data_IF_069204829253
#
_entry.id   IF_069204829253
#
_cell.length_a   1.000
_cell.length_b   1.000
_cell.length_c   1.000
_cell.angle_alpha   90.00
_cell.angle_beta   90.00
_cell.angle_gamma   90.00
#
_symmetry.space_group_name_H-M   'P 1'
#
loop_
_entity.id
_entity.type
_entity.pdbx_description
1 polymer ?
#
# COMPACT_ATOMS: atom_id res chain seq x y z
N UNK A 1 -53.43 22.97 -6.88
CA UNK A 1 -53.64 22.68 -8.68
C UNK A 1 -52.07 22.49 -8.98
N UNK A 2 -52.30 21.21 -9.23
CA UNK A 2 -51.19 20.26 -9.26
C UNK A 2 -51.66 19.87 -11.28
N UNK A 3 -50.69 20.66 -11.90
CA UNK A 3 -50.48 20.35 -13.47
C UNK A 3 -49.59 19.50 -13.74
N UNK A 4 -50.17 17.84 -14.21
CA UNK A 4 -49.81 16.73 -14.77
C UNK A 4 -49.21 16.81 -16.64
N UNK A 5 -48.33 17.17 -16.41
CA UNK A 5 -47.48 16.87 -17.61
C UNK A 5 -47.23 15.59 -18.10
N UNK A 6 -48.17 14.71 -19.24
CA UNK A 6 -48.11 13.61 -19.59
C UNK A 6 -47.16 13.76 -21.09
N UNK A 7 -46.05 12.90 -21.07
CA UNK A 7 -45.14 12.98 -21.93
C UNK A 7 -45.49 11.57 -23.01
N UNK A 8 -46.04 11.06 -23.81
CA UNK A 8 -45.67 9.94 -24.65
C UNK A 8 -44.60 9.26 -25.30
N UNK A 9 -44.64 7.92 -25.12
CA UNK A 9 -43.29 7.33 -25.46
C UNK A 9 -43.18 7.04 -27.31
N UNK A 10 -42.40 7.73 -27.77
CA UNK A 10 -42.30 7.16 -28.79
C UNK A 10 -41.34 6.09 -29.05
N UNK A 11 -41.83 4.72 -29.47
CA UNK A 11 -41.34 3.81 -30.20
C UNK A 11 -40.61 3.38 -30.95
N UNK A 12 -38.93 3.25 -31.20
CA UNK A 12 -38.14 3.68 -32.92
C UNK A 12 -37.87 2.19 -32.80
N UNK A 13 -38.99 1.34 -33.52
CA UNK A 13 -37.77 0.49 -33.88
C UNK A 13 -37.19 0.59 -34.82
N UNK A 14 -35.67 0.02 -34.62
CA UNK A 14 -35.06 0.46 -35.35
C UNK A 14 -33.71 -1.49 -36.20
N UNK A 15 -34.27 -2.15 -37.18
CA UNK A 15 -33.91 -3.40 -37.56
C UNK A 15 -32.18 -3.33 -38.22
N UNK A 16 -31.56 -4.55 -37.24
CA UNK A 16 -30.26 -4.50 -37.70
C UNK A 16 -29.98 -5.40 -38.89
N UNK A 17 -29.70 -4.71 -39.64
CA UNK A 17 -28.90 -6.13 -40.96
C UNK A 17 -28.31 -6.97 -40.25
N UNK A 18 -28.35 -8.00 -40.26
CA UNK A 18 -27.23 -9.09 -40.01
C UNK A 18 -26.37 -9.38 -41.05
N UNK A 19 -25.02 -8.77 -40.92
CA UNK A 19 -23.65 -9.45 -41.68
C UNK A 19 -23.33 -10.75 -41.32
N UNK A 20 -23.12 -11.32 -42.27
CA UNK A 20 -22.22 -12.96 -42.18
C UNK A 20 -21.06 -12.90 -42.39
N UNK A 21 -20.83 -13.46 -41.01
CA UNK A 21 -19.38 -13.36 -40.82
C UNK A 21 -18.46 -14.16 -41.97
N UNK A 22 -16.96 -14.16 -43.18
CA UNK A 22 -16.49 -14.89 -43.20
C UNK A 22 -15.67 -16.74 -42.67
N UNK A 23 -16.45 -17.48 -43.07
CA UNK A 23 -16.15 -18.64 -42.54
C UNK A 23 -14.58 -18.78 -42.86
N UNK A 24 -13.56 -18.51 -41.99
CA UNK A 24 -12.09 -19.00 -42.68
C UNK A 24 -11.38 -19.07 -41.31
N UNK A 25 -11.52 -19.92 -40.39
CA UNK A 25 -10.85 -19.86 -38.75
C UNK A 25 -10.21 -21.29 -39.21
N UNK A 26 -8.75 -21.52 -39.75
CA UNK A 26 -8.06 -22.21 -40.00
C UNK A 26 -7.94 -22.89 -38.34
N UNK A 27 -8.31 -24.37 -37.90
CA UNK A 27 -7.57 -24.62 -36.71
C UNK A 27 -6.25 -25.21 -36.50
N UNK A 28 -5.58 -24.18 -35.75
CA UNK A 28 -4.52 -24.45 -35.23
C UNK A 28 -3.52 -23.48 -34.51
N UNK A 29 -4.05 -22.19 -34.03
CA UNK A 29 -3.08 -21.45 -33.54
C UNK A 29 -3.91 -21.13 -32.00
N UNK A 30 -3.95 -22.41 -31.20
CA UNK A 30 -3.79 -21.60 -30.10
C UNK A 30 -2.45 -20.47 -29.27
N UNK A 31 -2.85 -19.19 -29.52
CA UNK A 31 -2.26 -18.54 -28.73
C UNK A 31 -1.41 -18.94 -27.22
N UNK A 32 -0.78 -20.02 -26.95
CA UNK A 32 0.32 -20.18 -25.89
C UNK A 32 1.29 -19.07 -25.90
N UNK A 33 1.02 -17.59 -25.44
CA UNK A 33 1.43 -17.01 -25.05
C UNK A 33 1.38 -16.25 -23.55
N UNK A 34 1.98 -16.50 -23.04
CA UNK A 34 1.58 -16.19 -21.83
C UNK A 34 1.82 -14.61 -22.11
N UNK A 35 0.91 -13.83 -21.98
CA UNK A 35 0.61 -12.07 -21.39
C UNK A 35 1.76 -11.80 -20.64
N UNK A 36 2.89 -10.93 -21.17
CA UNK A 36 4.01 -10.66 -20.20
C UNK A 36 3.77 -10.01 -19.07
N UNK A 37 4.16 -10.69 -17.79
CA UNK A 37 3.71 -10.20 -16.80
C UNK A 37 4.13 -8.87 -16.83
N UNK A 38 3.89 -7.94 -17.15
CA UNK A 38 4.49 -6.38 -17.10
C UNK A 38 3.49 -6.32 -15.99
N UNK A 39 2.03 -6.37 -15.87
CA UNK A 39 0.96 -5.73 -15.32
C UNK A 39 0.83 -5.89 -14.05
N UNK A 40 1.42 -7.14 -13.51
CA UNK A 40 1.28 -7.31 -11.55
C UNK A 40 1.76 -5.86 -11.28
N UNK A 41 1.08 -4.85 -10.76
CA UNK A 41 1.54 -3.92 -9.85
C UNK A 41 2.52 -4.48 -9.09
N UNK A 42 3.68 -4.06 -8.67
CA UNK A 42 4.85 -4.49 -8.29
C UNK A 42 4.14 -4.13 -6.60
N UNK A 43 3.71 -4.81 -5.83
CA UNK A 43 3.60 -4.98 -4.22
C UNK A 43 4.62 -5.74 -3.81
N UNK A 44 5.68 -6.57 -4.39
CA UNK A 44 7.12 -6.90 -3.70
C UNK A 44 8.21 -5.74 -3.99
N UNK A 45 7.90 -4.83 -4.57
CA UNK A 45 8.69 -3.84 -4.10
C UNK A 45 8.19 -2.11 -3.31
N UNK A 46 6.67 -2.47 -3.56
CA UNK A 46 6.46 -1.48 -2.06
C UNK A 46 7.20 -1.16 -0.70
N UNK A 47 8.04 -1.81 -1.01
CA UNK A 47 9.39 -1.15 0.45
C UNK A 47 9.20 0.38 0.96
N UNK A 48 10.23 1.11 0.49
CA UNK A 48 10.59 2.31 0.38
C UNK A 48 9.54 3.39 -0.64
N UNK A 49 9.68 2.80 -1.33
CA UNK A 49 9.39 3.12 -2.56
C UNK A 49 7.51 3.76 -2.67
N UNK A 50 7.03 3.31 -1.76
CA UNK A 50 5.47 3.81 -1.07
C UNK A 50 5.57 4.88 -0.77
N UNK A 51 6.48 5.60 -0.69
CA UNK A 51 6.57 7.35 -0.39
C UNK A 51 7.51 8.41 -1.40
N UNK A 52 7.90 7.10 -2.09
CA UNK A 52 8.54 8.06 -3.42
C UNK A 52 7.24 8.58 -4.18
N UNK A 53 6.65 10.07 -4.05
CA UNK A 53 5.74 10.64 -4.92
C UNK A 53 5.25 11.51 -6.01
N UNK A 54 6.54 11.48 -6.04
CA UNK A 54 7.56 12.29 -7.70
C UNK A 54 7.58 11.45 -8.11
N UNK A 55 7.37 10.46 -8.14
CA UNK A 55 7.73 8.78 -9.43
C UNK A 55 9.12 9.07 -9.82
N UNK A 56 10.29 9.81 -9.11
CA UNK A 56 11.35 9.79 -9.04
C UNK A 56 12.63 8.50 -9.75
N UNK A 57 12.11 8.05 -8.70
CA UNK A 57 13.25 6.61 -8.32
C UNK A 57 13.57 6.64 -7.01
N UNK A 58 13.83 7.60 -6.68
CA UNK A 58 14.60 7.81 -5.22
C UNK A 58 13.13 8.40 -3.82
N UNK A 59 13.65 8.43 -2.77
CA UNK A 59 12.93 8.67 -1.50
C UNK A 59 13.76 9.69 -0.94
N UNK A 60 13.29 10.90 -1.57
CA UNK A 60 13.70 11.94 -0.14
C UNK A 60 13.16 12.15 1.06
N UNK A 61 14.40 12.49 2.06
CA UNK A 61 14.00 13.18 3.25
C UNK A 61 12.38 13.55 3.76
N UNK A 62 11.71 14.40 2.89
CA UNK A 62 10.98 15.11 2.78
C UNK A 62 9.58 14.11 2.40
N UNK A 63 9.89 13.70 1.17
CA UNK A 63 8.97 12.63 0.91
C UNK A 63 8.93 11.24 2.50
N UNK A 64 9.54 11.12 2.73
CA UNK A 64 9.86 10.10 3.70
C UNK A 64 8.94 10.44 4.89
N UNK A 65 9.28 12.31 5.91
CA UNK A 65 8.63 12.12 6.40
C UNK A 65 7.51 12.68 6.27
N UNK A 66 6.69 12.90 5.26
CA UNK A 66 5.32 13.44 4.37
C UNK A 66 4.80 11.80 5.24
N UNK A 67 5.38 10.90 4.35
CA UNK A 67 4.67 9.70 4.34
C UNK A 67 4.68 9.08 5.55
N UNK A 68 5.39 9.03 6.48
CA UNK A 68 5.25 8.55 7.54
C UNK A 68 4.08 9.27 8.57
N UNK A 69 4.37 10.81 8.52
CA UNK A 69 2.86 11.58 9.26
C UNK A 69 1.81 10.98 8.57
N UNK A 70 1.23 10.76 7.22
CA UNK A 70 0.24 10.16 6.44
C UNK A 70 0.03 9.07 7.28
N UNK A 71 1.08 8.02 7.34
CA UNK A 71 1.05 6.44 8.07
C UNK A 71 0.57 6.63 9.38
N UNK A 72 1.31 7.61 10.06
CA UNK A 72 0.59 7.96 11.58
C UNK A 72 -1.02 8.13 12.27
N UNK A 73 -1.81 9.12 10.86
CA UNK A 73 -2.76 9.80 10.70
C UNK A 73 -3.83 8.58 10.31
N UNK A 74 -3.24 7.49 9.44
CA UNK A 74 -4.51 6.31 8.96
C UNK A 74 -4.13 5.29 10.13
N UNK A 75 -3.66 5.48 10.79
CA UNK A 75 -3.51 4.30 12.60
C UNK A 75 -4.10 4.96 13.50
N UNK A 76 -4.06 5.99 13.53
CA UNK A 76 -4.66 6.86 14.88
C UNK A 76 -6.10 6.97 14.24
N UNK A 77 -6.78 6.11 14.36
CA UNK A 77 -8.65 5.58 13.74
C UNK A 77 -9.52 6.72 14.50
N UNK A 78 -8.73 6.91 16.46
CA UNK A 78 -9.90 7.57 17.29
C UNK A 78 -9.12 9.15 17.20
N UNK A 79 -8.31 9.47 16.70
CA UNK A 79 -7.70 10.84 16.47
C UNK A 79 -7.22 11.93 17.52
N UNK A 80 -6.89 11.04 18.73
CA UNK A 80 -6.77 11.39 19.89
C UNK A 80 -5.23 12.14 19.64
N UNK A 81 -4.23 11.63 19.05
CA UNK A 81 -3.13 12.05 18.64
C UNK A 81 -1.79 11.10 18.67
N UNK A 82 -2.26 10.04 19.49
CA UNK A 82 -1.59 8.83 19.84
C UNK A 82 -2.14 7.35 19.61
N UNK A 83 -0.66 6.79 19.35
CA UNK A 83 -1.33 5.32 18.91
C UNK A 83 -1.03 4.33 19.95
N UNK A 84 -2.77 3.76 20.17
CA UNK A 84 -2.38 2.48 21.32
C UNK A 84 -1.28 1.24 20.00
N UNK A 85 -1.56 0.00 21.20
CA UNK A 85 -0.87 -0.98 20.58
C UNK A 85 -1.49 -1.68 19.83
N UNK A 86 -3.11 -1.67 20.02
CA UNK A 86 -4.17 -1.98 19.20
C UNK A 86 -4.52 -1.15 17.85
N UNK A 87 -4.11 0.19 17.59
CA UNK A 87 -4.40 1.03 16.67
C UNK A 87 -3.10 0.66 15.80
N UNK A 88 -2.13 0.56 15.97
CA UNK A 88 -0.84 0.02 15.39
C UNK A 88 -0.64 -1.36 14.75
N UNK A 89 -1.13 -2.16 15.35
CA UNK A 89 -1.44 -3.50 14.45
C UNK A 89 -2.73 -3.89 13.95
N UNK A 90 -3.66 -2.90 14.32
CA UNK A 90 -5.29 -3.58 13.66
C UNK A 90 -5.07 -4.17 12.15
N UNK A 91 -4.23 -3.54 11.47
CA UNK A 91 -3.46 -4.02 9.82
C UNK A 91 -2.88 -5.49 9.66
N UNK A 92 -2.23 -5.60 10.43
CA UNK A 92 -1.31 -6.74 11.12
C UNK A 92 -2.17 -8.36 10.15
N UNK A 93 -2.12 -8.27 9.18
CA UNK A 93 -2.74 -9.27 8.58
C UNK A 93 -1.92 -11.15 9.61
N UNK A 94 -3.20 -11.94 9.90
CA UNK A 94 -2.76 -13.22 10.86
C UNK A 94 -2.12 -13.57 9.60
N UNK A 95 -0.96 -14.45 10.29
CA UNK A 95 0.13 -15.10 9.43
C UNK A 95 -0.81 -16.63 9.85
N UNK A 96 -0.92 -17.26 8.42
CA UNK A 96 -1.78 -18.54 7.97
C UNK A 96 -3.23 -18.42 8.32
N UNK A 97 -3.68 -19.51 8.18
CA UNK A 97 -5.21 -19.86 8.30
C UNK A 97 -5.39 -19.49 9.56
N UNK A 98 -4.98 -19.18 10.79
CA UNK A 98 -5.48 -19.17 12.00
C UNK A 98 -6.36 -17.51 11.90
N UNK A 99 -7.03 -17.61 12.59
CA UNK A 99 -7.96 -15.86 13.05
C UNK A 99 -7.12 -15.61 14.28
N UNK A 100 -6.43 -16.36 15.00
CA UNK A 100 -5.74 -15.89 16.28
C UNK A 100 -4.06 -15.64 15.84
N UNK A 101 -3.67 -14.29 16.22
CA UNK A 101 -2.00 -14.18 16.28
C UNK A 101 -1.06 -15.26 16.62
N UNK A 102 -0.23 -15.66 15.98
CA UNK A 102 0.92 -16.85 16.87
C UNK A 102 1.27 -16.36 18.35
N UNK A 103 1.98 -16.64 19.35
CA UNK A 103 2.89 -16.25 20.13
C UNK A 103 3.88 -15.54 20.36
N UNK A 104 4.28 -15.78 18.59
CA UNK A 104 5.60 -15.01 17.98
C UNK A 104 5.26 -13.98 17.57
N UNK A 105 4.12 -13.49 17.29
CA UNK A 105 3.76 -12.37 16.29
C UNK A 105 3.35 -11.75 17.07
N UNK A 106 2.54 -11.75 18.70
CA UNK A 106 2.24 -10.98 19.52
C UNK A 106 3.74 -10.79 20.40
N UNK A 107 4.70 -11.05 21.02
CA UNK A 107 5.61 -11.19 21.18
C UNK A 107 6.94 -10.24 20.30
N UNK A 108 6.78 -10.53 19.11
CA UNK A 108 7.06 -9.07 18.15
C UNK A 108 6.44 -7.56 17.98
N UNK A 109 5.16 -8.13 17.87
CA UNK A 109 4.17 -6.54 18.08
C UNK A 109 4.62 -5.95 19.16
N UNK A 110 4.27 -6.53 20.54
CA UNK A 110 4.85 -5.95 21.72
C UNK A 110 6.06 -5.45 21.92
N UNK A 111 7.11 -6.41 21.46
CA UNK A 111 8.83 -5.69 21.85
C UNK A 111 8.94 -4.65 20.19
N UNK A 112 8.18 -4.73 19.22
CA UNK A 112 7.86 -3.57 18.92
C UNK A 112 7.41 -1.79 19.22
N UNK A 113 5.97 -2.13 19.43
CA UNK A 113 5.71 -1.52 20.51
C UNK A 113 6.30 -0.41 21.15
N UNK A 114 6.89 -1.59 22.36
CA UNK A 114 8.15 -0.87 23.24
C UNK A 114 9.39 -0.32 23.24
N UNK A 115 9.74 -0.26 21.99
CA UNK A 115 10.90 0.49 21.03
C UNK A 115 10.63 1.73 20.61
N UNK A 116 8.77 1.68 20.22
CA UNK A 116 8.54 3.11 19.71
C UNK A 116 8.05 3.94 20.83
N UNK A 117 7.43 3.51 22.23
CA UNK A 117 6.64 3.89 23.08
C UNK A 117 8.07 4.23 24.56
N UNK A 118 9.02 5.40 23.40
CA UNK A 118 10.25 5.90 24.69
C UNK A 118 10.09 6.22 26.31
N UNK A 119 9.27 6.70 26.28
CA UNK A 119 8.54 6.98 27.75
C UNK A 119 7.52 6.26 28.91
N UNK A 120 7.19 5.22 27.52
CA UNK A 120 6.38 4.06 28.41
C UNK A 120 5.02 4.65 29.08
N UNK A 121 4.55 5.44 28.49
CA UNK A 121 3.23 5.82 28.38
C UNK A 121 2.10 5.02 28.22
N UNK A 122 2.63 3.92 27.29
CA UNK A 122 1.35 3.00 26.99
C UNK A 122 1.08 3.34 25.62
N UNK A 123 1.21 4.42 25.16
CA UNK A 123 1.20 5.02 23.95
C UNK A 123 2.37 5.45 22.81
N UNK A 124 2.08 5.86 21.78
CA UNK A 124 2.96 6.01 20.76
C UNK A 124 2.35 7.64 20.24
N UNK A 125 3.11 8.68 20.50
CA UNK A 125 3.03 9.97 19.47
C UNK A 125 3.77 10.01 18.65
N UNK A 126 3.16 11.14 18.30
CA UNK A 126 3.45 11.26 16.38
C UNK A 126 5.17 11.39 16.49
N UNK A 127 5.85 12.08 17.70
CA UNK A 127 6.98 12.19 18.09
C UNK A 127 8.06 10.97 18.32
N UNK A 128 7.73 10.28 18.32
CA UNK A 128 7.92 9.00 18.83
C UNK A 128 8.11 8.23 18.00
N UNK A 129 7.11 8.15 16.85
CA UNK A 129 6.58 7.31 15.90
C UNK A 129 7.75 7.80 14.48
N UNK A 130 7.73 9.16 14.51
CA UNK A 130 8.88 10.34 13.58
C UNK A 130 10.00 9.53 13.78
N UNK A 131 10.40 9.84 15.46
CA UNK A 131 11.82 9.29 15.64
C UNK A 131 12.51 8.37 15.14
N UNK A 132 11.74 7.11 15.13
CA UNK A 132 11.55 5.44 14.71
C UNK A 132 11.56 5.60 13.15
N UNK A 133 10.94 6.53 12.47
CA UNK A 133 10.74 6.64 11.01
C UNK A 133 12.31 7.21 10.41
N UNK A 134 12.66 8.12 11.34
CA UNK A 134 14.12 8.35 10.91
C UNK A 134 15.33 7.82 11.26
N UNK A 135 15.39 6.89 12.14
CA UNK A 135 15.99 5.79 12.64
C UNK A 135 15.86 4.68 11.26
N UNK A 136 15.13 4.44 10.68
CA UNK A 136 14.76 3.95 9.30
C UNK A 136 15.14 4.36 8.04
N UNK A 137 15.08 5.62 7.95
CA UNK A 137 15.19 5.80 7.03
C UNK A 137 17.07 6.30 6.58
N UNK A 138 17.72 7.25 8.28
CA UNK A 138 19.08 7.19 8.62
C UNK A 138 19.98 5.47 8.02
N UNK A 139 19.24 4.21 8.49
CA UNK A 139 19.67 2.70 7.94
C UNK A 139 19.61 2.56 6.40
N UNK A 140 18.84 2.99 5.51
CA UNK A 140 18.73 2.74 4.32
C UNK A 140 19.55 3.56 3.58
N UNK A 141 19.72 5.25 3.82
CA UNK A 141 20.31 6.39 3.55
C UNK A 141 22.03 5.88 3.73
N UNK A 142 23.08 4.79 3.48
CA UNK A 142 23.40 4.36 3.21
C UNK A 142 25.02 5.41 2.71
N UNK A 143 24.83 5.80 1.70
CA UNK A 143 25.53 7.02 1.31
C UNK A 143 25.69 8.40 2.16
N UNK A 144 24.52 8.80 2.96
CA UNK A 144 24.12 10.00 3.38
C UNK A 144 24.06 10.98 2.94
N UNK A 145 23.18 11.04 2.04
CA UNK A 145 23.28 12.09 0.93
C UNK A 145 21.63 12.56 0.87
N UNK A 146 21.23 11.90 1.83
CA UNK A 146 19.37 12.87 2.25
C UNK A 146 18.39 11.66 1.29
N UNK A 147 19.25 10.86 0.72
CA UNK A 147 17.86 9.99 -0.33
C UNK A 147 18.00 8.47 -0.34
N UNK A 148 17.23 7.79 -0.82
CA UNK A 148 17.39 6.75 -0.38
C UNK A 148 16.49 5.74 -1.57
N UNK A 149 17.01 4.56 -2.05
CA UNK A 149 16.55 3.91 -2.94
C UNK A 149 16.51 2.59 -2.71
N UNK A 150 15.84 1.82 -3.72
CA UNK A 150 15.54 -0.08 -3.24
C UNK A 150 16.66 -0.60 -3.10
N UNK A 151 17.76 -0.38 -4.06
CA UNK A 151 18.78 -0.68 -3.72
C UNK A 151 19.94 -0.61 -2.72
N UNK A 152 20.00 0.75 -2.64
CA UNK A 152 20.18 1.46 -0.98
C UNK A 152 19.89 0.46 0.28
N UNK A 153 18.35 0.52 0.15
CA UNK A 153 17.85 -0.13 1.15
C UNK A 153 18.09 -1.57 1.75
N UNK A 154 18.25 -2.09 0.56
CA UNK A 154 18.13 -3.60 0.34
C UNK A 154 19.78 -4.13 0.64
N UNK A 155 20.53 -2.90 0.21
CA UNK A 155 22.35 -2.98 0.33
C UNK A 155 22.16 -3.34 1.96
N UNK A 156 21.35 -2.00 2.58
CA UNK A 156 21.77 -2.03 4.14
C UNK A 156 20.99 -3.30 5.18
N UNK A 157 19.96 -3.84 4.33
CA UNK A 157 19.51 -4.97 5.07
C UNK A 157 20.12 -6.05 5.30
N UNK A 158 21.05 -6.43 4.37
CA UNK A 158 22.43 -7.31 3.91
C UNK A 158 23.04 -7.52 5.05
N UNK A 159 23.59 -5.74 5.43
CA UNK A 159 24.64 -6.07 5.86
C UNK A 159 24.64 -5.94 8.02
N UNK A 160 23.65 -6.47 7.80
CA UNK A 160 23.02 -6.14 9.19
C UNK A 160 22.46 -8.34 9.65
N UNK A 161 22.54 -8.94 8.66
CA UNK A 161 22.54 -10.81 8.85
C UNK A 161 24.19 -10.83 8.69
#
# INVERSE_FOLDING_TARGET
>A
MLKLVVIPAAVLLIAAPALSAPAWAAPGDTPTSPAPAADRPARANAGIMRYDTNKDGVVDHAEWKAGQEARFKRLDTNNDGKLSEAELFARTPAVGNSVLPTDRQVQRQSAYFQRLDADKDGYVTLAEFMAQGERNFARCDVNKDGRTDTAECRQALQRNR
#
